data_IF_211494201507
#
_entry.id   IF_211494201507
#
_cell.length_a   1.000
_cell.length_b   1.000
_cell.length_c   1.000
_cell.angle_alpha   90.00
_cell.angle_beta   90.00
_cell.angle_gamma   90.00
#
_symmetry.space_group_name_H-M   'P 1'
#
loop_
_entity.id
_entity.type
_entity.pdbx_description
1 polymer ?
#
# COMPACT_ATOMS: atom_id res chain seq x y z
N UNK A 1 -1.90 -22.20 -8.40
CA UNK A 1 -1.73 -21.33 -9.00
C UNK A 1 -0.61 -20.81 -9.61
N UNK A 2 -0.63 -19.96 -10.43
CA UNK A 2 0.90 -19.83 -10.87
C UNK A 2 1.12 -18.17 -10.62
N UNK A 3 1.79 -17.58 -10.68
CA UNK A 3 2.62 -16.62 -10.20
C UNK A 3 1.73 -15.29 -10.90
N UNK A 4 1.84 -14.87 -11.50
CA UNK A 4 0.90 -14.00 -12.41
C UNK A 4 -0.42 -14.17 -11.66
N UNK A 5 -1.11 -15.23 -11.34
CA UNK A 5 -2.60 -15.32 -10.83
C UNK A 5 -2.58 -14.72 -9.34
N UNK A 6 -1.19 -15.28 -8.75
CA UNK A 6 -1.35 -14.80 -7.52
C UNK A 6 -0.99 -13.03 -7.30
N UNK A 7 -0.13 -12.85 -8.19
CA UNK A 7 -0.03 -11.36 -8.20
C UNK A 7 -1.50 -10.80 -8.34
N UNK A 8 -1.94 -11.50 -9.60
CA UNK A 8 -3.53 -10.51 -9.64
C UNK A 8 -4.26 -10.83 -9.13
N UNK A 9 -4.36 -11.52 -8.11
CA UNK A 9 -5.35 -12.06 -6.88
C UNK A 9 -5.21 -11.13 -5.80
N UNK A 10 -3.78 -10.43 -5.42
CA UNK A 10 -3.33 -9.61 -4.64
C UNK A 10 -3.76 -7.79 -5.33
N UNK A 11 -4.21 -7.66 -6.55
CA UNK A 11 -3.89 -6.75 -6.85
C UNK A 11 -5.39 -6.11 -6.93
N UNK A 12 -5.78 -7.20 -7.21
CA UNK A 12 -7.63 -7.15 -8.60
C UNK A 12 -8.69 -8.06 -6.96
N UNK A 13 -9.58 -7.11 -6.27
CA UNK A 13 -10.13 -7.98 -5.46
C UNK A 13 -11.78 -8.68 -6.44
N UNK A 14 -11.75 -8.33 -7.28
CA UNK A 14 -13.53 -8.74 -8.10
C UNK A 14 -12.19 -10.12 -8.90
N UNK A 15 -11.12 -9.98 -9.31
CA UNK A 15 -10.45 -11.33 -9.71
C UNK A 15 -10.81 -12.20 -8.51
N UNK A 16 -9.75 -12.13 -7.28
CA UNK A 16 -9.37 -12.65 -5.87
C UNK A 16 -10.85 -13.30 -5.94
N UNK A 17 -11.95 -12.25 -5.89
CA UNK A 17 -13.56 -12.86 -5.21
C UNK A 17 -14.01 -13.91 -6.59
N UNK A 18 -13.97 -14.28 -7.89
CA UNK A 18 -13.83 -15.09 -8.80
C UNK A 18 -13.00 -16.68 -8.98
N UNK A 19 -11.87 -16.70 -7.93
CA UNK A 19 -11.53 -18.30 -7.55
C UNK A 19 -12.62 -18.94 -6.65
N UNK A 20 -12.38 -19.93 -6.99
CA UNK A 20 -12.82 -20.93 -6.11
C UNK A 20 -11.92 -20.62 -4.73
N UNK A 21 -12.97 -21.91 -3.59
CA UNK A 21 -12.06 -21.55 -2.22
C UNK A 21 -11.01 -22.33 -2.12
N UNK A 22 -10.46 -23.72 -2.64
CA UNK A 22 -9.47 -23.85 -3.34
C UNK A 22 -7.49 -23.44 -3.62
N UNK A 23 -8.36 -22.95 -4.60
CA UNK A 23 -7.37 -21.48 -5.29
C UNK A 23 -7.24 -20.31 -4.25
N UNK A 24 -7.93 -19.81 -3.61
CA UNK A 24 -7.85 -18.79 -2.20
C UNK A 24 -6.94 -19.41 -1.09
N UNK A 25 -7.44 -20.35 -1.07
CA UNK A 25 -6.68 -20.98 0.32
C UNK A 25 -4.96 -21.25 -0.30
N UNK A 26 -5.02 -21.50 -1.73
CA UNK A 26 -3.84 -21.61 -2.01
C UNK A 26 -2.40 -20.18 -2.42
N UNK A 27 -3.46 -18.93 -2.35
CA UNK A 27 -2.90 -17.95 -2.20
C UNK A 27 -1.84 -17.64 -1.02
N UNK A 28 -0.44 -17.37 -1.07
CA UNK A 28 0.46 -16.85 -0.04
C UNK A 28 -0.08 -15.52 0.53
N UNK A 29 0.20 -14.89 2.14
CA UNK A 29 0.12 -13.92 2.54
C UNK A 29 0.49 -12.88 1.92
N UNK A 30 -0.66 -12.00 1.54
CA UNK A 30 0.48 -10.56 0.87
C UNK A 30 1.65 -9.92 1.72
N UNK A 31 2.75 -9.51 0.62
CA UNK A 31 4.00 -9.39 1.13
C UNK A 31 4.09 -7.86 1.45
N UNK A 32 2.52 -7.08 1.24
CA UNK A 32 2.29 -5.59 2.82
C UNK A 32 2.14 -5.90 3.24
N UNK A 33 1.23 -7.15 4.00
CA UNK A 33 1.57 -7.38 5.17
C UNK A 33 -0.34 -6.96 5.44
N UNK A 34 -0.96 -7.33 7.14
CA UNK A 34 -2.13 -6.39 6.87
C UNK A 34 -2.17 -5.61 6.84
N UNK A 35 -1.31 -4.51 7.20
CA UNK A 35 -1.58 -2.97 6.71
C UNK A 35 -2.30 -2.98 5.41
N UNK A 36 -2.24 -3.67 4.50
CA UNK A 36 -2.45 -3.70 3.13
C UNK A 36 -4.36 -4.43 3.03
N UNK A 37 -4.91 -4.69 3.71
CA UNK A 37 -6.05 -4.58 4.25
C UNK A 37 -6.70 -2.98 3.62
N UNK A 38 -8.03 -3.62 2.41
CA UNK A 38 -8.48 -2.47 2.18
C UNK A 38 -8.65 -1.66 2.76
N UNK A 39 -7.75 -0.19 2.64
CA UNK A 39 -7.68 1.11 3.35
C UNK A 39 -8.57 1.94 2.44
N UNK A 40 -9.67 2.16 3.43
CA UNK A 40 -10.68 2.97 3.00
C UNK A 40 -9.74 4.51 2.71
N UNK A 41 -10.43 5.59 1.72
CA UNK A 41 -9.90 6.69 1.29
C UNK A 41 -9.32 7.64 2.22
N UNK A 42 -9.35 7.55 3.44
CA UNK A 42 -8.90 8.44 4.71
C UNK A 42 -7.98 7.84 5.51
N UNK A 43 -7.81 6.07 5.34
CA UNK A 43 -6.94 5.34 5.91
C UNK A 43 -5.25 5.60 4.97
N UNK A 44 -5.96 6.02 3.43
CA UNK A 44 -4.93 6.09 2.23
C UNK A 44 -4.57 7.22 2.28
N UNK A 45 -4.90 8.27 2.99
CA UNK A 45 -4.05 9.59 3.03
C UNK A 45 -2.96 9.65 4.35
N UNK A 46 -3.08 8.46 5.14
CA UNK A 46 -2.41 8.77 6.08
C UNK A 46 -1.31 7.80 5.69
N UNK A 47 -1.35 6.68 4.79
CA UNK A 47 -0.03 6.18 4.37
C UNK A 47 0.72 7.00 3.80
N UNK A 48 2.19 7.08 4.32
CA UNK A 48 2.94 7.90 3.48
C UNK A 48 4.30 7.46 2.89
N UNK A 49 4.94 7.10 1.90
CA UNK A 49 6.07 6.48 1.59
C UNK A 49 7.22 6.39 2.87
N UNK A 50 8.02 5.41 2.58
CA UNK A 50 9.32 5.58 3.95
C UNK A 50 10.00 6.73 3.20
N UNK A 51 10.93 7.93 4.14
CA UNK A 51 11.52 8.86 3.70
C UNK A 51 13.05 8.39 4.35
N UNK A 52 14.17 8.12 3.78
CA UNK A 52 15.15 7.94 3.66
C UNK A 52 15.74 9.00 4.89
N UNK A 53 15.99 8.91 5.63
CA UNK A 53 16.50 9.36 7.25
C UNK A 53 18.19 9.67 6.76
N UNK A 54 18.88 10.15 5.66
CA UNK A 54 19.69 10.17 5.43
C UNK A 54 20.13 11.80 4.71
N UNK A 55 18.90 12.22 4.24
CA UNK A 55 19.22 13.30 4.01
C UNK A 55 19.24 14.31 5.03
N UNK A 56 20.54 14.92 5.62
CA UNK A 56 20.51 16.01 6.44
C UNK A 56 19.59 17.46 5.89
N UNK A 57 18.08 17.14 5.90
CA UNK A 57 17.35 18.17 5.35
C UNK A 57 17.57 19.44 6.65
N UNK A 58 18.21 20.77 6.63
CA UNK A 58 18.53 21.33 7.68
C UNK A 58 16.94 21.75 8.33
N UNK A 59 16.39 21.90 9.52
CA UNK A 59 15.59 22.00 10.33
C UNK A 59 14.74 23.20 9.07
N UNK A 60 13.66 23.06 9.21
CA UNK A 60 12.19 24.09 8.43
C UNK A 60 11.96 23.45 7.03
N UNK A 61 11.98 22.41 7.18
CA UNK A 61 11.12 21.95 5.71
C UNK A 61 9.93 21.76 6.17
N UNK A 62 8.69 22.58 5.96
CA UNK A 62 7.47 22.40 5.51
C UNK A 62 6.85 21.28 4.32
N UNK A 63 8.00 20.62 4.14
CA UNK A 63 8.13 19.96 3.42
C UNK A 63 6.90 18.77 2.80
N UNK A 64 6.14 18.96 1.50
CA UNK A 64 5.32 18.10 1.03
C UNK A 64 5.90 16.28 1.03
N UNK A 65 5.63 15.84 1.79
CA UNK A 65 5.52 14.34 2.06
C UNK A 65 4.56 13.84 0.65
N UNK A 66 4.85 13.13 -0.12
CA UNK A 66 3.85 12.45 -1.17
C UNK A 66 3.36 11.09 -0.40
N UNK A 67 1.94 11.11 0.12
CA UNK A 67 0.85 10.42 0.27
C UNK A 67 1.00 9.06 -0.94
N UNK A 68 0.35 8.50 -0.55
CA UNK A 68 0.01 7.07 -1.44
C UNK A 68 -0.83 7.61 -2.45
N UNK A 69 -1.69 8.71 -2.37
CA UNK A 69 -2.48 9.14 -3.23
C UNK A 69 -2.37 10.16 -4.01
N UNK A 70 -1.07 10.32 -4.29
CA UNK A 70 -0.19 11.36 -5.04
C UNK A 70 -0.54 12.71 -4.69
N UNK A 71 -0.93 12.74 -3.42
CA UNK A 71 -1.33 14.29 -2.61
C UNK A 71 0.07 14.34 -2.22
N UNK A 72 0.54 16.16 -2.42
CA UNK A 72 1.43 16.68 -1.16
C UNK A 72 0.37 17.43 -0.24
N UNK A 73 1.08 16.61 0.99
CA UNK A 73 0.55 17.63 2.16
C UNK A 73 1.49 17.42 3.14
N UNK A 74 1.16 19.36 3.85
CA UNK A 74 2.57 19.56 4.38
C UNK A 74 2.39 18.90 5.71
N UNK A 75 3.59 18.42 6.00
CA UNK A 75 4.03 17.77 6.98
C UNK A 75 3.44 18.80 8.61
N UNK A 76 2.53 18.56 9.15
CA UNK A 76 2.17 19.06 10.34
C UNK A 76 2.55 18.52 11.35
N UNK A 77 3.81 18.84 12.26
CA UNK A 77 4.03 18.17 13.67
C UNK A 77 3.16 19.51 14.66
#
# INVERSE_FOLDING_TARGET
MTKDMIIRAWKDASFRASLTEEQRASIPANPAGLSAVELNETELQEVVGGVAADTKVPGNSGGWICTYSTECKPFCL
#
